data_IF_540146859742
#
_entry.id   IF_540146859742
#
_cell.length_a   1.000
_cell.length_b   1.000
_cell.length_c   1.000
_cell.angle_alpha   90.00
_cell.angle_beta   90.00
_cell.angle_gamma   90.00
#
_symmetry.space_group_name_H-M   'P 1'
#
loop_
_entity.id
_entity.type
_entity.pdbx_description
1 polymer ?
#
# COMPACT_ATOMS: atom_id res chain seq x y z
N UNK A 1 15.29 -11.59 -6.70
CA UNK A 1 16.50 -11.47 -6.19
C UNK A 1 16.76 -9.62 -5.84
N UNK A 2 16.94 -9.32 -4.65
CA UNK A 2 17.63 -9.73 -3.20
C UNK A 2 16.57 -9.06 -2.22
N UNK A 3 16.40 -10.66 -1.71
CA UNK A 3 15.92 -10.06 0.00
C UNK A 3 17.49 -9.88 0.42
N UNK A 4 18.13 -8.52 1.23
CA UNK A 4 18.75 -8.58 1.64
C UNK A 4 18.84 -9.09 3.32
N UNK A 5 18.79 -10.51 3.56
CA UNK A 5 18.48 -10.83 4.85
C UNK A 5 20.58 -11.14 5.46
N UNK A 6 21.10 -9.80 5.02
CA UNK A 6 22.31 -9.61 5.91
C UNK A 6 21.97 -9.88 7.35
N UNK A 7 22.22 -11.25 7.99
CA UNK A 7 22.57 -11.63 9.18
C UNK A 7 22.91 -10.42 9.92
N UNK A 8 22.31 -9.40 10.61
CA UNK A 8 23.04 -8.98 12.18
C UNK A 8 23.61 -10.21 12.94
N UNK A 9 24.94 -9.86 12.80
CA UNK A 9 25.52 -10.47 13.88
C UNK A 9 25.03 -9.88 15.41
N UNK A 10 24.37 -10.72 16.26
CA UNK A 10 24.05 -10.55 17.25
C UNK A 10 25.20 -9.38 18.11
N UNK A 11 25.74 -8.57 18.06
CA UNK A 11 25.94 -7.62 19.05
C UNK A 11 24.35 -6.93 19.78
N UNK A 12 24.09 -7.17 20.65
CA UNK A 12 22.86 -6.68 21.07
C UNK A 12 23.52 -4.92 21.32
N UNK A 13 22.82 -4.94 20.06
CA UNK A 13 22.30 -3.18 20.27
C UNK A 13 21.05 -2.80 20.02
N UNK A 14 20.74 -3.04 20.84
CA UNK A 14 19.58 -2.22 21.59
C UNK A 14 19.92 -0.74 20.97
N UNK A 15 18.58 -0.60 20.18
CA UNK A 15 19.16 0.87 19.78
C UNK A 15 19.39 1.78 20.80
N UNK A 16 20.62 2.37 20.95
CA UNK A 16 20.43 3.24 21.95
C UNK A 16 19.49 4.35 21.48
N UNK A 17 18.42 4.32 21.89
CA UNK A 17 17.31 5.15 21.56
C UNK A 17 17.26 6.65 21.71
N UNK A 18 18.53 6.80 22.90
CA UNK A 18 19.15 8.18 23.19
C UNK A 18 19.92 9.00 21.91
N UNK A 19 20.18 8.35 20.85
CA UNK A 19 20.46 8.81 20.04
C UNK A 19 20.44 8.15 18.34
N UNK A 20 19.04 7.60 18.34
CA UNK A 20 18.39 7.65 16.99
C UNK A 20 17.43 8.55 16.65
N UNK A 21 17.96 9.47 15.00
CA UNK A 21 17.17 10.19 15.04
C UNK A 21 15.43 9.66 13.94
N UNK A 22 14.12 10.55 14.79
CA UNK A 22 13.23 10.18 13.19
C UNK A 22 13.85 10.66 11.91
N UNK A 23 13.47 9.73 11.54
CA UNK A 23 13.40 9.80 10.03
C UNK A 23 12.29 10.41 9.09
N UNK A 24 11.22 10.26 9.65
CA UNK A 24 9.93 11.04 9.28
C UNK A 24 9.26 9.81 7.88
N UNK A 25 10.07 9.02 8.22
CA UNK A 25 9.05 7.87 7.38
C UNK A 25 8.74 7.00 7.66
N UNK A 26 7.84 5.98 7.34
CA UNK A 26 7.17 5.02 7.65
C UNK A 26 7.76 3.43 7.08
N UNK A 27 7.89 2.51 7.93
CA UNK A 27 8.43 1.12 7.66
C UNK A 27 6.69 0.48 6.18
N UNK A 28 7.37 0.55 5.34
CA UNK A 28 6.39 -0.17 4.42
C UNK A 28 5.95 -1.68 4.52
N UNK A 29 6.51 -2.04 5.34
CA UNK A 29 6.27 -3.58 5.76
C UNK A 29 5.47 -3.67 7.35
N UNK A 30 5.57 -2.98 8.04
CA UNK A 30 5.24 -2.68 9.63
C UNK A 30 4.33 -1.29 9.88
N UNK A 31 4.24 -0.97 8.99
CA UNK A 31 3.49 0.62 9.38
C UNK A 31 4.18 1.63 10.27
N UNK A 32 5.33 1.34 10.95
CA UNK A 32 5.58 1.79 12.20
C UNK A 32 7.05 3.26 11.88
N UNK A 33 7.04 4.01 12.62
CA UNK A 33 8.25 4.85 12.30
C UNK A 33 9.67 4.52 12.03
N UNK A 34 10.47 4.80 11.00
CA UNK A 34 11.81 4.73 11.06
C UNK A 34 12.52 5.33 11.81
N UNK A 35 13.55 5.62 11.79
CA UNK A 35 15.08 5.91 12.71
C UNK A 35 16.32 6.00 11.38
N UNK A 36 16.54 7.32 11.54
CA UNK A 36 17.90 6.43 11.16
C UNK A 36 19.15 6.49 12.21
N UNK A 37 20.10 5.47 11.90
CA UNK A 37 21.05 5.02 13.08
C UNK A 37 22.08 6.17 12.40
N UNK A 38 23.10 6.70 13.85
CA UNK A 38 23.92 7.33 13.28
C UNK A 38 25.10 6.35 13.25
N UNK A 39 26.70 6.99 12.61
CA UNK A 39 27.66 6.26 12.17
C UNK A 39 28.28 5.27 11.58
N UNK A 40 27.34 4.90 10.71
CA UNK A 40 27.10 4.03 9.38
C UNK A 40 27.21 5.11 8.34
N UNK A 41 28.80 4.17 7.21
CA UNK A 41 28.53 5.05 6.34
C UNK A 41 27.55 5.49 5.06
N UNK A 42 26.84 4.65 5.06
CA UNK A 42 24.92 4.85 4.30
C UNK A 42 24.34 5.34 5.70
N UNK A 43 23.29 6.26 5.21
CA UNK A 43 22.42 6.41 6.53
C UNK A 43 21.15 5.13 6.29
N UNK A 44 20.91 4.20 7.61
CA UNK A 44 20.55 3.15 7.52
C UNK A 44 19.66 3.91 8.05
N UNK A 45 18.17 3.66 7.33
CA UNK A 45 16.82 3.37 8.48
C UNK A 45 16.28 2.13 8.90
N UNK A 46 16.01 2.09 10.10
CA UNK A 46 15.40 1.43 11.01
C UNK A 46 13.76 1.42 11.47
N UNK A 47 13.35 0.07 11.28
CA UNK A 47 11.95 0.27 12.11
C UNK A 47 12.11 -0.33 13.59
N UNK A 48 11.18 -0.06 14.74
CA UNK A 48 11.00 -0.47 16.16
C UNK A 48 11.50 -2.29 16.25
N UNK A 49 10.63 -2.94 15.27
CA UNK A 49 10.39 -4.32 14.91
C UNK A 49 11.96 -4.98 13.85
N UNK A 50 12.94 -4.34 13.60
CA UNK A 50 14.17 -4.69 12.73
C UNK A 50 14.05 -4.44 10.99
N UNK A 51 13.09 -4.40 10.67
CA UNK A 51 13.69 -3.86 9.17
C UNK A 51 14.53 -2.83 9.04
N UNK A 52 15.57 -2.85 8.19
CA UNK A 52 16.20 -1.87 7.84
C UNK A 52 16.47 -1.84 6.15
N UNK A 53 16.46 0.02 5.95
CA UNK A 53 16.62 -0.04 4.13
C UNK A 53 17.63 1.00 4.26
N UNK A 54 18.55 1.08 2.94
CA UNK A 54 19.24 2.29 2.52
C UNK A 54 18.07 2.83 2.10
N UNK A 55 18.01 4.30 1.59
CA UNK A 55 16.99 5.43 0.86
C UNK A 55 17.02 4.91 -0.59
N UNK A 56 17.51 4.25 -1.18
CA UNK A 56 17.24 3.31 -2.46
C UNK A 56 16.09 2.92 -2.43
N UNK A 57 16.67 1.47 -1.24
CA UNK A 57 15.73 0.36 -1.29
C UNK A 57 14.55 0.79 -0.43
N UNK A 58 14.31 1.72 0.12
CA UNK A 58 13.21 2.15 0.94
C UNK A 58 12.32 3.15 -0.18
N UNK A 59 12.82 3.47 -1.26
CA UNK A 59 11.95 4.28 -2.59
C UNK A 59 11.46 2.96 -3.32
N UNK A 60 12.19 1.86 -3.52
CA UNK A 60 11.55 1.16 -4.61
C UNK A 60 10.66 0.21 -3.42
N UNK A 61 10.72 0.33 -2.25
CA UNK A 61 9.86 -0.86 -1.20
C UNK A 61 8.41 -0.11 -1.26
N UNK A 62 8.64 1.93 -0.90
CA UNK A 62 7.61 2.60 -1.29
C UNK A 62 6.58 2.68 -2.21
N UNK A 63 7.40 2.19 -3.59
CA UNK A 63 6.52 2.49 -4.86
C UNK A 63 5.71 1.24 -5.38
N UNK A 64 6.54 -0.32 -4.70
CA UNK A 64 5.19 -1.05 -4.57
C UNK A 64 4.64 -1.52 -3.59
N UNK A 65 5.29 -1.04 -2.58
CA UNK A 65 3.83 -1.10 -1.26
C UNK A 65 2.52 0.03 -1.98
N UNK A 66 2.65 1.40 -2.45
CA UNK A 66 2.08 2.59 -2.93
C UNK A 66 0.91 1.36 -4.46
N UNK A 67 1.57 0.31 -4.81
CA UNK A 67 0.91 -0.08 -6.52
C UNK A 67 -0.07 -1.21 -5.54
N UNK A 68 0.53 -1.98 -4.64
CA UNK A 68 -0.08 -2.74 -4.15
C UNK A 68 -1.07 -2.33 -3.72
N UNK A 69 -1.50 -0.90 -2.42
CA UNK A 69 -2.96 -0.46 -2.30
C UNK A 69 -3.57 0.21 -3.02
N UNK A 70 -3.58 0.25 -4.32
CA UNK A 70 -3.85 1.15 -5.79
C UNK A 70 -4.77 -0.24 -6.17
N UNK A 71 -3.80 -1.15 -6.11
CA UNK A 71 -4.88 -2.61 -6.70
C UNK A 71 -6.03 -2.75 -5.35
N UNK A 72 -5.45 -2.59 -4.15
CA UNK A 72 -6.47 -3.39 -3.04
C UNK A 72 -8.03 -2.30 -3.36
N UNK A 73 -7.12 -0.98 -3.49
CA UNK A 73 -8.64 -0.15 -3.43
C UNK A 73 -9.48 0.10 -4.98
N UNK A 74 -8.73 -0.10 -5.86
CA UNK A 74 -9.71 -0.58 -7.42
C UNK A 74 -10.18 -1.82 -7.18
N UNK A 75 -9.73 -2.88 -7.03
CA UNK A 75 -10.24 -4.08 -5.88
C UNK A 75 -11.65 -3.93 -5.25
N UNK A 76 -11.50 -3.35 -4.26
CA UNK A 76 -12.31 -2.75 -3.17
C UNK A 76 -13.60 -2.68 -4.15
N UNK A 77 -13.33 -1.48 -5.03
CA UNK A 77 -14.45 -0.22 -5.39
C UNK A 77 -15.25 -1.04 -6.76
N UNK A 78 -14.89 -2.40 -7.49
CA UNK A 78 -14.83 -3.19 -8.51
C UNK A 78 -15.76 -4.39 -7.57
N UNK A 79 -15.47 -4.81 -5.99
CA UNK A 79 -16.48 -5.32 -5.45
C UNK A 79 -17.45 -4.85 -4.67
N UNK A 80 -17.15 -3.09 -4.43
CA UNK A 80 -18.41 -3.04 -3.71
C UNK A 80 -19.53 -2.34 -4.99
N UNK A 81 -19.44 -2.18 -6.10
CA UNK A 81 -20.27 -2.57 -7.29
C UNK A 81 -21.20 -3.68 -7.57
N UNK A 82 -20.00 -4.37 -7.80
CA UNK A 82 -20.74 -5.56 -8.01
C UNK A 82 -21.89 -6.06 -6.69
N UNK A 83 -21.69 -6.16 -5.39
CA UNK A 83 -22.43 -5.98 -4.17
C UNK A 83 -23.66 -5.13 -3.96
N UNK A 84 -23.18 -4.01 -4.76
CA UNK A 84 -24.15 -2.83 -4.72
C UNK A 84 -25.48 -3.24 -6.12
N UNK A 85 -25.27 -4.02 -6.90
CA UNK A 85 -26.04 -4.43 -7.97
C UNK A 85 -27.29 -5.91 -7.13
N UNK A 86 -26.50 -6.42 -6.67
CA UNK A 86 -26.97 -7.52 -5.91
C UNK A 86 -27.93 -7.24 -4.64
N UNK A 87 -27.73 -5.84 -3.93
CA UNK A 87 -28.52 -5.65 -3.00
C UNK A 87 -29.61 -4.58 -3.88
N UNK A 88 -29.43 -4.42 -5.18
CA UNK A 88 -30.37 -3.44 -5.56
C UNK A 88 -31.45 -4.60 -6.37
N UNK A 89 -30.73 -5.84 -7.19
CA UNK A 89 -31.59 -6.54 -7.76
C UNK A 89 -32.32 -7.45 -6.40
N UNK A 90 -32.06 -7.77 -5.21
CA UNK A 90 -32.67 -8.24 -4.51
C UNK A 90 -34.07 -7.38 -3.61
N UNK A 91 -33.64 -5.97 -3.58
CA UNK A 91 -34.21 -4.57 -3.08
C UNK A 91 -35.69 -5.03 -4.43
N UNK A 92 -35.20 -5.19 -5.73
CA UNK A 92 -36.40 -5.21 -6.46
C UNK A 92 -37.10 -6.28 -6.63
N UNK A 93 -36.88 -7.37 -6.26
CA UNK A 93 -37.28 -8.97 -5.65
C UNK A 93 -38.56 -8.29 -4.31
N UNK A 94 -38.22 -7.62 -3.71
CA UNK A 94 -39.06 -7.29 -2.58
C UNK A 94 -39.82 -6.46 -2.71
N UNK A 95 -39.95 -5.40 -3.56
CA UNK A 95 -40.72 -4.14 -4.48
C UNK A 95 -40.31 -3.04 -3.66
N UNK A 96 -38.96 -3.22 -3.07
CA UNK A 96 -38.42 -1.76 -2.60
C UNK A 96 -37.44 -0.89 -3.73
N UNK A 97 -38.35 -0.09 -4.61
CA UNK A 97 -37.84 0.37 -5.98
C UNK A 97 -37.29 1.24 -5.05
N UNK A 98 -37.38 2.28 -3.87
CA UNK A 98 -36.18 3.36 -3.59
C UNK A 98 -34.89 2.94 -3.14
N UNK A 99 -34.77 1.50 -2.19
CA UNK A 99 -33.86 0.66 -2.12
C UNK A 99 -33.16 0.55 -3.20
N UNK A 100 -33.34 -0.31 -4.29
CA UNK A 100 -33.10 -0.88 -5.67
C UNK A 100 -32.29 0.55 -6.07
N UNK A 101 -33.19 1.84 -6.18
CA UNK A 101 -32.29 3.19 -7.29
C UNK A 101 -31.35 3.56 -6.59
N UNK A 102 -31.20 3.69 -5.15
CA UNK A 102 -30.07 3.68 -3.52
C UNK A 102 -28.83 2.88 -4.02
N UNK A 103 -29.09 1.75 -4.61
CA UNK A 103 -27.46 0.74 -4.77
C UNK A 103 -27.32 0.78 -5.62
N UNK A 104 -28.40 0.68 -6.85
CA UNK A 104 -27.84 1.01 -8.23
C UNK A 104 -27.18 2.88 -8.20
N UNK A 105 -27.05 3.46 -8.05
CA UNK A 105 -26.47 4.95 -7.72
C UNK A 105 -25.05 4.45 -7.37
N UNK A 106 -25.07 3.72 -6.17
CA UNK A 106 -23.97 3.57 -5.30
C UNK A 106 -23.38 2.67 -5.81
N UNK A 107 -23.39 1.66 -7.00
CA UNK A 107 -22.77 0.29 -7.57
C UNK A 107 -22.04 1.82 -8.68
N UNK A 108 -23.00 2.29 -9.44
CA UNK A 108 -22.87 3.63 -10.33
C UNK A 108 -21.22 4.08 -10.36
N UNK A 109 -21.60 4.67 -9.09
CA UNK A 109 -20.38 6.15 -8.44
C UNK A 109 -19.16 4.92 -7.52
N UNK A 110 -19.12 3.98 -7.62
CA UNK A 110 -18.18 2.62 -7.64
C UNK A 110 -17.34 2.43 -8.47
N UNK A 111 -18.37 2.00 -9.48
CA UNK A 111 -17.55 1.77 -10.82
C UNK A 111 -17.02 3.06 -11.51
N UNK A 112 -17.72 4.56 -11.33
CA UNK A 112 -17.03 5.58 -12.17
C UNK A 112 -15.66 5.31 -11.37
N UNK A 113 -15.40 5.54 -9.33
CA UNK A 113 -14.01 5.45 -8.81
C UNK A 113 -13.44 4.60 -9.59
N UNK A 114 -13.58 3.39 -9.74
CA UNK A 114 -12.59 1.92 -10.20
C UNK A 114 -11.95 2.21 -11.62
N UNK A 115 -12.81 3.19 -12.38
CA UNK A 115 -12.16 3.33 -13.93
C UNK A 115 -11.19 4.77 -13.57
N UNK A 116 -11.25 5.23 -12.26
CA UNK A 116 -10.46 6.49 -12.37
C UNK A 116 -9.22 5.72 -11.52
N UNK A 117 -9.45 4.97 -11.02
CA UNK A 117 -8.06 3.90 -9.93
C UNK A 117 -7.58 3.17 -11.76
N UNK A 118 -8.31 2.68 -12.13
CA UNK A 118 -7.58 1.54 -13.12
C UNK A 118 -6.73 2.77 -14.14
N UNK A 119 -6.63 3.40 -14.49
CA UNK A 119 -6.24 4.43 -15.57
C UNK A 119 -4.82 4.76 -14.66
N UNK A 120 -4.82 5.02 -13.21
CA UNK A 120 -3.94 5.07 -12.32
C UNK A 120 -2.95 3.96 -12.36
N UNK A 121 -3.18 2.75 -12.19
CA UNK A 121 -2.55 1.39 -12.60
C UNK A 121 -2.27 1.47 -13.44
N UNK A 122 -2.93 1.51 -14.66
CA UNK A 122 -2.03 1.30 -16.39
C UNK A 122 -1.08 2.23 -16.54
N UNK A 123 -0.91 3.83 -15.37
CA UNK A 123 0.00 4.14 -15.90
C UNK A 123 1.52 4.15 -15.27
N UNK A 124 1.00 3.09 -13.89
CA UNK A 124 2.25 2.38 -12.58
C UNK A 124 2.92 1.60 -13.54
N UNK A 125 2.48 0.96 -14.13
CA UNK A 125 2.39 -0.01 -15.06
C UNK A 125 4.31 -0.08 -15.37
N UNK A 126 5.11 -0.78 -15.40
CA UNK A 126 6.88 0.11 -15.64
C UNK A 126 6.65 -0.43 -16.91
N UNK A 127 7.46 0.43 -17.27
CA UNK A 127 8.21 0.38 -18.60
C UNK A 127 8.46 -1.28 -19.44
N UNK A 128 8.25 -1.86 -20.29
CA UNK A 128 9.42 -3.20 -20.56
C UNK A 128 10.18 -3.29 -20.70
N UNK A 129 11.20 -2.18 -21.04
CA UNK A 129 12.17 -2.09 -21.32
C UNK A 129 12.91 -1.76 -20.32
N UNK A 130 12.62 -0.95 -18.82
CA UNK A 130 13.31 -1.08 -17.55
C UNK A 130 14.34 -2.55 -17.11
N UNK A 131 14.43 -3.47 -17.87
CA UNK A 131 14.90 -4.30 -17.29
C UNK A 131 16.48 -4.66 -18.30
N UNK A 132 17.15 -3.30 -18.32
CA UNK A 132 18.17 -3.55 -18.93
C UNK A 132 19.49 -2.76 -18.18
#
# INVERSE_FOLDING_TARGET
MARETAIAIMADVTIDESNARPAGFGCPHCHGALFEIPGEPAPRLRCRVGHAWTGGTLLDEQGAAMEGAVWMALRGLEEKAALSHQMAEAARQRGSGLAAERYDAAGADNLQASRLIRRLVDQMAPDPDDDR
#
